data_IF_483398181116
#
_entry.id   IF_483398181116
#
_cell.length_a   1.000
_cell.length_b   1.000
_cell.length_c   1.000
_cell.angle_alpha   90.00
_cell.angle_beta   90.00
_cell.angle_gamma   90.00
#
_symmetry.space_group_name_H-M   'P 1'
#
loop_
_entity.id
_entity.type
_entity.pdbx_description
1 polymer ?
#
# COMPACT_ATOMS: atom_id res chain seq x y z
N UNK A 1 0.08 12.77 -21.70
CA UNK A 1 0.86 12.16 -20.57
C UNK A 1 -0.29 10.90 -20.35
N UNK A 2 0.39 10.08 -20.40
CA UNK A 2 -0.26 8.37 -19.77
C UNK A 2 -0.75 7.78 -18.54
N UNK A 3 -1.49 7.04 -18.29
CA UNK A 3 -1.47 6.47 -16.77
C UNK A 3 -0.89 4.98 -17.22
N UNK A 4 -0.04 4.79 -15.74
CA UNK A 4 0.27 3.24 -15.57
C UNK A 4 0.06 2.81 -14.55
N UNK A 5 0.04 1.62 -14.22
CA UNK A 5 -0.33 0.55 -13.48
C UNK A 5 0.84 0.52 -12.62
N UNK A 6 1.30 0.52 -11.34
CA UNK A 6 2.08 -0.36 -11.12
C UNK A 6 1.79 -1.77 -9.34
N UNK A 7 2.38 -2.63 -10.02
CA UNK A 7 2.11 -3.47 -8.79
C UNK A 7 3.18 -3.99 -8.00
N UNK A 8 2.65 -4.32 -6.52
CA UNK A 8 3.67 -5.09 -5.68
C UNK A 8 2.98 -5.76 -4.80
N UNK A 9 3.56 -6.75 -4.22
CA UNK A 9 3.05 -7.81 -3.78
C UNK A 9 3.95 -8.33 -2.87
N UNK A 10 3.43 -8.68 -1.21
CA UNK A 10 4.32 -8.90 -0.41
C UNK A 10 3.62 -9.94 0.74
N UNK A 11 4.30 -10.61 1.89
CA UNK A 11 4.11 -11.73 2.71
C UNK A 11 3.76 -11.24 4.06
N UNK A 12 3.45 -11.58 4.65
CA UNK A 12 3.33 -11.37 6.74
C UNK A 12 3.92 -12.74 7.21
N UNK A 13 4.27 -13.02 7.83
CA UNK A 13 4.11 -14.27 8.53
C UNK A 13 3.23 -14.79 9.67
N UNK A 14 2.57 -13.57 10.34
CA UNK A 14 1.28 -13.68 11.12
C UNK A 14 0.29 -12.65 10.47
N UNK A 15 -0.96 -12.92 10.81
CA UNK A 15 -1.81 -12.38 10.74
C UNK A 15 -2.34 -11.23 12.14
N UNK A 16 -0.77 -10.37 12.02
CA UNK A 16 -0.73 -9.28 13.28
C UNK A 16 -0.59 -7.94 12.59
N UNK A 17 -1.57 -6.66 13.24
CA UNK A 17 -1.56 -5.58 12.75
C UNK A 17 0.06 -4.80 12.46
N UNK A 18 0.73 -4.95 13.20
CA UNK A 18 2.15 -5.08 13.14
C UNK A 18 3.00 -5.16 11.71
N UNK A 19 2.85 -6.52 11.63
CA UNK A 19 3.32 -7.02 10.43
C UNK A 19 2.77 -6.78 9.53
N UNK A 20 1.73 -6.94 8.94
CA UNK A 20 0.60 -5.95 8.19
C UNK A 20 1.16 -4.68 8.16
N UNK A 21 0.99 -3.92 8.83
CA UNK A 21 1.63 -2.49 8.40
C UNK A 21 3.17 -2.28 8.05
N UNK A 22 3.67 -2.97 8.79
CA UNK A 22 5.44 -2.76 8.67
C UNK A 22 5.44 -2.79 6.73
N UNK A 23 4.92 -4.29 6.53
CA UNK A 23 5.29 -5.06 5.19
C UNK A 23 4.75 -4.39 4.16
N UNK A 24 3.87 -3.22 4.52
CA UNK A 24 2.58 -2.79 3.57
C UNK A 24 3.86 -1.21 2.97
N UNK A 25 4.31 -0.88 4.15
CA UNK A 25 5.08 0.07 4.49
C UNK A 25 6.18 -0.23 3.48
N UNK A 26 6.94 -0.96 3.86
CA UNK A 26 8.19 -1.84 2.42
C UNK A 26 7.65 -1.93 1.43
N UNK A 27 6.97 -2.05 0.81
CA UNK A 27 6.48 -2.64 -0.33
C UNK A 27 6.15 -1.29 -0.89
N UNK A 28 5.33 -0.49 -0.32
CA UNK A 28 5.32 0.98 -0.73
C UNK A 28 6.58 1.68 -1.49
N UNK A 29 6.72 1.60 -0.23
CA UNK A 29 8.63 2.40 -0.15
C UNK A 29 9.35 1.98 -1.26
N UNK A 30 9.52 0.64 -1.36
CA UNK A 30 10.55 0.34 -2.38
C UNK A 30 9.69 0.34 -3.77
N UNK A 31 8.50 0.42 -4.26
CA UNK A 31 7.92 1.28 -5.45
C UNK A 31 8.35 2.30 -5.65
N UNK A 32 8.20 3.09 -4.71
CA UNK A 32 8.46 4.40 -4.62
C UNK A 32 9.57 4.87 -5.09
N UNK A 33 10.42 4.30 -4.79
CA UNK A 33 12.16 4.64 -4.70
C UNK A 33 12.39 3.99 -6.06
N UNK A 34 12.05 2.57 -6.88
CA UNK A 34 12.26 2.31 -8.19
C UNK A 34 11.65 3.18 -9.03
N UNK A 35 10.51 3.95 -8.93
CA UNK A 35 10.09 4.55 -10.00
C UNK A 35 10.09 6.57 -9.75
N UNK A 36 10.58 6.68 -8.70
CA UNK A 36 10.97 7.89 -8.07
C UNK A 36 9.59 8.88 -8.66
N UNK A 37 8.58 8.04 -7.88
CA UNK A 37 7.14 8.22 -7.88
C UNK A 37 7.18 9.53 -6.42
N UNK A 38 6.22 10.35 -6.93
CA UNK A 38 5.73 11.43 -5.79
C UNK A 38 4.13 11.25 -5.72
N UNK A 39 3.80 11.87 -4.66
CA UNK A 39 2.32 11.45 -3.77
C UNK A 39 1.23 12.21 -5.09
N UNK A 40 1.70 13.37 -5.40
CA UNK A 40 1.26 14.51 -6.25
C UNK A 40 0.90 13.44 -8.01
N UNK A 41 1.60 12.43 -8.44
CA UNK A 41 1.27 12.16 -8.96
C UNK A 41 0.35 10.48 -9.66
N UNK A 42 -0.08 10.18 -7.79
CA UNK A 42 -1.09 8.93 -8.29
C UNK A 42 -2.39 9.37 -7.93
N UNK A 43 -2.82 8.80 -8.91
CA UNK A 43 -4.35 9.32 -9.16
C UNK A 43 -4.93 8.46 -8.10
N UNK A 44 -4.62 7.15 -7.45
CA UNK A 44 -4.96 6.12 -6.57
C UNK A 44 -4.70 4.98 -6.39
N UNK A 45 -4.64 4.17 -4.68
CA UNK A 45 -3.72 3.03 -4.65
C UNK A 45 -4.96 1.84 -4.50
N UNK A 46 -5.17 0.88 -5.05
CA UNK A 46 -5.75 -0.78 -4.67
C UNK A 46 -5.24 -1.65 -4.28
N UNK A 47 -5.66 -1.75 -2.79
CA UNK A 47 -4.67 -2.98 -2.00
C UNK A 47 -5.91 -3.93 -1.53
N UNK A 48 -5.34 -5.77 -2.16
CA UNK A 48 -5.85 -6.67 -1.56
C UNK A 48 -4.92 -7.09 -0.78
N UNK A 49 -6.03 -7.68 -0.07
CA UNK A 49 -5.40 -8.68 0.76
C UNK A 49 -5.95 -10.04 0.78
N UNK A 50 -5.27 -11.01 0.88
CA UNK A 50 -5.87 -12.37 1.37
C UNK A 50 -6.99 -12.85 1.95
N UNK A 51 -7.78 -13.92 2.33
CA UNK A 51 -9.05 -14.20 3.16
C UNK A 51 -8.21 -14.17 4.74
N UNK A 52 -7.10 -14.72 4.73
CA UNK A 52 -6.47 -14.79 6.22
C UNK A 52 -6.42 -13.66 6.75
N UNK A 53 -5.71 -12.78 6.37
CA UNK A 53 -5.50 -11.00 6.88
C UNK A 53 -6.62 -10.20 7.05
N UNK A 54 -6.97 -10.32 8.51
CA UNK A 54 -8.21 -9.47 9.23
C UNK A 54 -8.02 -8.31 10.25
N UNK A 55 -6.20 -8.71 10.63
CA UNK A 55 -6.27 -7.75 11.56
C UNK A 55 -6.41 -6.69 11.49
N UNK A 56 -5.85 -5.46 10.09
CA UNK A 56 -6.37 -4.45 9.92
C UNK A 56 -5.88 -3.97 8.50
N UNK A 57 -6.30 -2.89 8.08
CA UNK A 57 -6.51 -2.27 6.67
C UNK A 57 -5.24 -1.90 6.14
N UNK A 58 -4.60 -2.37 5.56
CA UNK A 58 -3.09 -2.27 4.97
C UNK A 58 -2.99 -0.46 4.61
N UNK A 59 -4.15 0.12 3.99
CA UNK A 59 -3.98 1.21 3.89
C UNK A 59 -3.58 2.31 4.98
N UNK A 60 -3.70 1.84 6.26
CA UNK A 60 -3.64 2.59 7.20
C UNK A 60 -2.35 3.15 7.51
N UNK A 61 -1.17 2.12 7.08
CA UNK A 61 -0.17 2.60 7.16
C UNK A 61 0.36 3.69 5.89
N UNK A 62 -0.23 3.40 4.44
CA UNK A 62 0.03 4.38 3.85
C UNK A 62 -0.48 5.77 4.09
N UNK A 63 -1.54 6.18 5.20
CA UNK A 63 -1.70 7.29 5.35
C UNK A 63 -1.36 8.00 6.59
N UNK A 64 -0.63 6.87 7.29
CA UNK A 64 0.49 7.41 8.30
C UNK A 64 1.89 7.86 7.49
N UNK A 65 2.34 7.99 6.01
CA UNK A 65 3.20 8.27 5.40
C UNK A 65 3.37 10.09 5.68
N UNK A 66 4.10 10.79 5.34
CA UNK A 66 3.99 12.37 5.05
C UNK A 66 3.88 12.55 3.85
N UNK A 67 3.17 12.92 3.15
CA UNK A 67 2.28 13.47 1.80
C UNK A 67 1.91 12.80 1.18
N UNK A 68 1.27 11.66 1.72
CA UNK A 68 0.17 10.80 1.17
C UNK A 68 -1.20 11.10 1.99
N UNK A 69 -1.68 12.05 2.56
CA UNK A 69 -2.53 12.61 3.17
C UNK A 69 -4.13 12.24 2.16
N UNK A 70 -3.68 12.95 1.24
CA UNK A 70 -4.68 12.81 0.08
C UNK A 70 -4.93 12.20 -1.35
N UNK A 71 -4.08 11.11 -0.59
CA UNK A 71 -4.05 10.06 -2.26
C UNK A 71 -5.09 9.19 -1.95
N UNK A 72 -6.18 8.85 -2.89
CA UNK A 72 -6.90 7.92 -2.82
C UNK A 72 -6.77 6.56 -2.72
N UNK A 73 -7.19 5.82 -1.72
CA UNK A 73 -7.10 4.47 -1.23
C UNK A 73 -7.89 3.53 -0.89
N UNK A 74 -7.87 2.59 -1.65
CA UNK A 74 -9.20 1.86 -1.44
C UNK A 74 -8.18 0.40 -0.79
N UNK A 75 -9.04 -0.52 0.31
CA UNK A 75 -8.79 -2.14 0.44
C UNK A 75 -9.77 -2.71 0.00
N UNK A 76 -9.94 -3.61 -0.86
CA UNK A 76 -10.18 -5.07 -0.59
C UNK A 76 -10.17 -6.22 -0.43
N UNK A 77 -10.68 -7.30 -0.34
CA UNK A 77 -10.68 -8.90 -0.55
C UNK A 77 -10.46 -9.50 -1.86
N UNK A 78 -8.99 -10.10 -2.25
CA UNK A 78 -8.70 -10.57 -3.33
C UNK A 78 -9.42 -12.21 -3.82
#
# INVERSE_FOLDING_TARGET
>A
MFMRGLRGAITVNHNEEKEILDATSELLNQIIIENAMKPEDICSVIITVTHDLDATFPARAIRQMKGWELVPLMCALE
#
